data_IF_841979300976
#
_entry.id   IF_841979300976
#
_cell.length_a   1.000
_cell.length_b   1.000
_cell.length_c   1.000
_cell.angle_alpha   90.00
_cell.angle_beta   90.00
_cell.angle_gamma   90.00
#
_symmetry.space_group_name_H-M   'P 1'
#
loop_
_entity.id
_entity.type
_entity.pdbx_description
1 polymer ?
#
# COMPACT_ATOMS: atom_id res chain seq x y z
N UNK A 1 -1.02 -18.33 8.85
CA UNK A 1 -1.65 -16.68 8.90
C UNK A 1 -3.03 -16.88 8.72
N UNK A 2 -3.62 -16.04 9.25
CA UNK A 2 -5.28 -16.29 8.96
C UNK A 2 -5.34 -15.06 7.76
N UNK A 3 -6.08 -15.34 6.81
CA UNK A 3 -6.47 -14.18 5.56
C UNK A 3 -8.03 -13.99 5.95
N UNK A 4 -8.29 -12.90 6.42
CA UNK A 4 -9.99 -12.24 6.55
C UNK A 4 -9.88 -11.69 5.35
N UNK A 5 -11.30 -12.05 4.38
CA UNK A 5 -11.65 -11.53 3.54
C UNK A 5 -12.71 -10.31 3.76
N UNK A 6 -12.19 -9.12 3.57
CA UNK A 6 -13.21 -8.54 3.77
C UNK A 6 -13.46 -7.18 2.55
N UNK A 7 -14.14 -6.13 2.77
CA UNK A 7 -14.52 -5.15 1.97
C UNK A 7 -14.10 -3.79 2.26
N UNK A 8 -12.88 -3.15 1.44
CA UNK A 8 -13.04 -1.45 1.88
C UNK A 8 -13.77 -0.73 1.42
N UNK A 9 -14.26 0.65 2.48
CA UNK A 9 -15.50 0.96 2.28
C UNK A 9 -14.93 2.62 2.41
N UNK A 10 -15.41 3.51 1.50
CA UNK A 10 -15.25 5.38 1.70
C UNK A 10 -15.74 5.65 3.03
N UNK A 11 -14.74 6.21 3.78
CA UNK A 11 -15.19 7.05 4.54
C UNK A 11 -14.99 8.59 4.97
N UNK A 12 -15.88 9.35 4.70
CA UNK A 12 -15.24 11.03 4.37
C UNK A 12 -13.68 10.76 2.91
N UNK A 13 -12.56 11.67 3.22
CA UNK A 13 -11.90 11.28 2.74
C UNK A 13 -10.49 10.28 3.03
N UNK A 14 -11.27 9.31 3.70
CA UNK A 14 -10.33 8.13 4.12
C UNK A 14 -11.04 6.67 3.41
N UNK A 15 -10.45 5.74 3.61
CA UNK A 15 -10.95 4.36 2.66
C UNK A 15 -10.67 3.69 4.08
N UNK A 16 -11.90 2.76 4.58
CA UNK A 16 -11.74 1.96 5.66
C UNK A 16 -11.68 0.55 5.66
N UNK A 17 -11.99 -0.45 6.39
CA UNK A 17 -11.57 -1.44 6.37
C UNK A 17 -12.90 -1.93 6.91
N UNK A 18 -13.59 -3.09 6.49
CA UNK A 18 -14.93 -4.05 7.25
C UNK A 18 -14.69 -4.65 8.05
N UNK A 19 -14.30 -5.17 9.00
CA UNK A 19 -13.63 -5.98 10.28
C UNK A 19 -15.08 -6.88 10.54
N UNK A 20 -14.84 -7.94 10.36
CA UNK A 20 -16.09 -8.83 10.94
C UNK A 20 -16.29 -8.70 12.28
N UNK A 21 -17.32 -8.37 13.11
CA UNK A 21 -17.03 -8.34 14.49
C UNK A 21 -16.59 -9.51 15.35
N UNK A 22 -16.43 -10.67 15.03
CA UNK A 22 -16.07 -11.69 15.74
C UNK A 22 -14.50 -11.45 15.99
N UNK A 23 -14.01 -11.23 14.25
CA UNK A 23 -12.55 -11.14 15.17
C UNK A 23 -12.22 -9.85 15.55
N UNK A 24 -12.98 -8.43 15.51
CA UNK A 24 -12.82 -7.92 16.91
C UNK A 24 -13.28 -8.10 17.63
N UNK A 25 -13.97 -8.90 18.38
CA UNK A 25 -14.03 -9.85 19.33
C UNK A 25 -13.01 -10.54 20.26
N UNK A 26 -12.59 -11.47 19.28
CA UNK A 26 -11.82 -12.10 19.26
C UNK A 26 -10.42 -11.92 19.76
N UNK A 27 -10.06 -11.20 18.56
CA UNK A 27 -8.64 -10.62 18.69
C UNK A 27 -8.45 -8.87 19.48
N UNK A 28 -9.60 -9.20 20.24
CA UNK A 28 -9.64 -8.49 21.05
C UNK A 28 -9.17 -6.41 20.53
N UNK A 29 -9.48 -6.77 19.30
CA UNK A 29 -8.77 -5.07 18.60
C UNK A 29 -9.44 -4.09 18.77
N UNK A 30 -8.93 -2.85 19.55
CA UNK A 30 -9.72 -1.80 19.95
C UNK A 30 -9.06 -0.59 19.15
N UNK A 31 -9.66 0.70 19.20
CA UNK A 31 -9.38 1.49 18.51
C UNK A 31 -7.89 2.27 19.10
N UNK A 32 -7.22 2.57 18.22
CA UNK A 32 -5.68 3.05 18.33
C UNK A 32 -4.75 1.86 17.82
N UNK A 33 -5.42 0.54 17.90
CA UNK A 33 -4.12 -0.50 17.43
C UNK A 33 -3.93 -0.22 16.17
N UNK A 34 -2.35 -0.54 16.17
CA UNK A 34 -1.78 -0.58 15.15
C UNK A 34 -1.91 -2.26 14.25
N UNK A 35 -2.26 -1.85 12.88
CA UNK A 35 -2.43 -3.32 12.40
C UNK A 35 -1.83 -3.08 10.95
N UNK A 36 -1.12 -4.19 10.49
CA UNK A 36 -0.96 -4.69 9.03
C UNK A 36 -1.74 -5.68 8.41
N UNK A 37 -1.79 -4.35 7.01
CA UNK A 37 -3.24 -4.91 6.28
C UNK A 37 -2.21 -5.53 5.23
N UNK A 38 -1.90 -6.70 4.49
CA UNK A 38 -2.16 -6.90 3.11
C UNK A 38 -2.87 -7.35 2.25
N UNK A 39 -3.13 -6.33 1.02
CA UNK A 39 -4.26 -6.57 -0.21
C UNK A 39 -3.49 -6.85 -1.22
N UNK A 40 -4.43 -8.12 -1.00
CA UNK A 40 -4.47 -9.11 -2.30
C UNK A 40 -5.47 -8.45 -3.47
N UNK A 41 -4.88 -7.56 -4.57
CA UNK A 41 -5.69 -7.17 -5.57
C UNK A 41 -6.21 -8.69 -6.37
N UNK A 42 -7.29 -8.95 -6.42
CA UNK A 42 -7.69 -10.09 -7.49
C UNK A 42 -7.71 -9.49 -8.80
N UNK A 43 -8.07 -8.40 -8.70
CA UNK A 43 -7.64 -7.47 -10.31
C UNK A 43 -6.23 -7.57 -10.80
N UNK A 44 -5.97 -9.12 -11.84
CA UNK A 44 -4.68 -8.96 -12.81
C UNK A 44 -4.97 -7.60 -13.64
N UNK A 45 -3.81 -6.61 -12.76
CA UNK A 45 -3.81 -5.03 -13.17
C UNK A 45 -3.56 -5.33 -15.03
N UNK A 46 -4.26 -5.06 -15.96
CA UNK A 46 -3.60 -5.15 -17.40
C UNK A 46 -2.73 -4.14 -17.09
N UNK A 47 -1.84 -3.90 -18.39
CA UNK A 47 -1.12 -3.29 -18.62
C UNK A 47 -1.65 -1.74 -18.94
N UNK A 48 -2.88 -1.93 -19.27
CA UNK A 48 -3.78 -0.43 -19.91
C UNK A 48 -4.07 0.15 -18.45
N UNK A 49 -4.21 -0.69 -17.48
CA UNK A 49 -4.74 0.11 -16.44
C UNK A 49 -3.48 0.57 -15.66
N UNK A 50 -2.33 -0.18 -15.96
CA UNK A 50 -1.15 0.87 -15.33
C UNK A 50 -1.21 1.44 -15.89
N UNK A 51 -1.02 1.84 -16.81
CA UNK A 51 -0.89 2.83 -17.99
C UNK A 51 -1.51 4.26 -17.86
N UNK A 52 -3.33 3.43 -17.28
CA UNK A 52 -4.33 4.80 -16.94
C UNK A 52 -3.37 5.56 -15.71
N UNK A 53 -3.25 4.17 -15.15
CA UNK A 53 -2.98 5.50 -13.35
C UNK A 53 -1.60 6.28 -13.74
N UNK A 54 -0.80 5.40 -14.20
CA UNK A 54 0.57 6.46 -14.53
C UNK A 54 0.51 7.88 -15.59
N UNK A 55 -0.67 7.93 -16.35
CA UNK A 55 -1.41 8.84 -16.97
C UNK A 55 -2.19 10.15 -15.93
N UNK A 56 -2.97 9.42 -14.83
CA UNK A 56 -3.81 9.74 -13.77
C UNK A 56 -2.95 10.79 -12.94
N UNK A 57 -1.71 9.41 -12.30
CA UNK A 57 -1.05 10.14 -11.48
C UNK A 57 0.75 10.03 -12.08
N UNK A 58 0.76 11.20 -13.00
CA UNK A 58 1.68 11.72 -13.66
C UNK A 58 3.21 11.80 -12.79
N UNK A 59 4.07 10.56 -12.48
CA UNK A 59 5.44 11.17 -11.45
C UNK A 59 6.11 12.28 -11.67
N UNK A 60 6.27 13.04 -10.59
CA UNK A 60 6.80 14.36 -10.64
C UNK A 60 8.38 14.22 -11.47
N UNK A 61 8.51 15.15 -12.36
CA UNK A 61 9.75 14.87 -13.45
C UNK A 61 10.51 14.89 -12.11
N UNK A 62 11.46 13.44 -12.63
CA UNK A 62 12.63 13.15 -11.47
C UNK A 62 13.15 14.43 -11.95
N UNK A 63 13.37 15.57 -10.92
CA UNK A 63 14.48 17.04 -10.99
C UNK A 63 16.06 16.57 -11.10
N UNK A 64 16.35 14.99 -10.39
CA UNK A 64 17.50 14.78 -10.27
C UNK A 64 17.52 13.78 -10.87
N UNK A 65 19.10 13.61 -11.58
CA UNK A 65 19.45 12.47 -13.05
C UNK A 65 19.15 11.12 -12.17
N UNK A 66 19.02 10.17 -12.84
CA UNK A 66 19.07 8.93 -12.44
C UNK A 66 20.05 8.44 -12.28
N UNK A 67 21.49 8.79 -12.33
CA UNK A 67 22.27 8.38 -11.29
C UNK A 67 22.69 8.67 -10.20
N UNK A 68 21.97 9.79 -9.74
CA UNK A 68 21.85 10.49 -8.24
C UNK A 68 20.92 9.18 -7.31
N UNK A 69 19.90 9.12 -7.90
CA UNK A 69 18.95 8.23 -7.26
C UNK A 69 19.35 6.71 -7.31
N UNK A 70 20.03 5.89 -8.24
CA UNK A 70 21.02 4.84 -8.23
C UNK A 70 22.21 5.05 -6.88
N UNK A 71 22.66 6.00 -7.04
CA UNK A 71 23.65 6.40 -5.74
C UNK A 71 23.22 6.07 -4.42
N UNK A 72 22.03 6.80 -4.25
CA UNK A 72 20.85 6.72 -3.17
C UNK A 72 20.63 5.24 -2.16
N UNK A 73 20.26 4.69 -3.55
CA UNK A 73 19.70 3.55 -3.67
C UNK A 73 20.72 2.10 -2.98
N UNK A 74 22.01 2.94 -3.45
CA UNK A 74 23.18 1.71 -3.69
C UNK A 74 23.89 1.78 -2.42
N UNK A 75 23.79 3.29 -1.48
CA UNK A 75 24.38 3.16 -0.26
C UNK A 75 23.04 3.14 0.89
N UNK A 76 21.74 2.97 0.41
CA UNK A 76 21.07 2.56 1.46
C UNK A 76 20.99 0.78 1.87
N UNK A 77 21.56 0.81 0.94
CA UNK A 77 20.94 -0.93 0.40
C UNK A 77 22.74 -1.53 0.78
N UNK A 78 23.88 -1.04 0.58
CA UNK A 78 25.22 -1.69 0.73
C UNK A 78 26.04 -0.72 1.95
N UNK A 79 25.47 0.60 2.30
CA UNK A 79 26.11 1.30 2.99
C UNK A 79 26.27 0.97 4.23
N UNK A 80 26.94 0.01 4.72
CA UNK A 80 27.73 -0.57 6.26
C UNK A 80 28.93 -0.66 6.12
N UNK A 81 29.43 0.66 6.65
CA UNK A 81 30.48 1.12 7.51
C UNK A 81 30.69 2.11 7.77
#
# INVERSE_FOLDING_TARGET
MEKVKTVARKWGNLFGIVLPRKIVDTEKIKEGTEMTITIEVNNKMTVGDLMEFARKHPLPKLRRPIQEIIEEVDRELWGEE
#
